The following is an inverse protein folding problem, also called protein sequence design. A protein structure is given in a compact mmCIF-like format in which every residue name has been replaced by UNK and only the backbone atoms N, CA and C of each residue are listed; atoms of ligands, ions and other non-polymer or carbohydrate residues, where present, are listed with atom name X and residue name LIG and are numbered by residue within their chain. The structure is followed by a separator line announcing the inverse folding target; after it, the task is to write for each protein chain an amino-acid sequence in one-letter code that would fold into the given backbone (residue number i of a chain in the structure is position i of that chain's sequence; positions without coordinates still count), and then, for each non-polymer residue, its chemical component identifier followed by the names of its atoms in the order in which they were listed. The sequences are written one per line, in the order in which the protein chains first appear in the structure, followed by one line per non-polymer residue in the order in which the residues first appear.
data_IF_005896769781
#
_entry.id   IF_005896769781
#
_cell.length_a   1.000
_cell.length_b   1.000
_cell.length_c   1.000
_cell.angle_alpha   90.00
_cell.angle_beta   90.00
_cell.angle_gamma   90.00
#
_symmetry.space_group_name_H-M   'P 1'
#
loop_
_entity.id
_entity.type
_entity.pdbx_description
1 polymer ?
#
# COMPACT_ATOMS: atom_id res chain seq x y z
N UNK A 1 -8.06 -23.82 -45.80
CA UNK A 1 -7.29 -22.81 -44.36
C UNK A 1 -8.59 -22.64 -44.12
N UNK A 2 -9.33 -23.57 -42.68
CA UNK A 2 -10.24 -23.28 -41.97
C UNK A 2 -10.07 -22.23 -40.90
N UNK A 3 -10.40 -21.36 -41.53
CA UNK A 3 -10.19 -20.03 -40.50
C UNK A 3 -10.44 -20.39 -39.34
N UNK A 4 -9.85 -20.50 -37.93
CA UNK A 4 -10.16 -20.72 -36.32
C UNK A 4 -11.01 -19.61 -36.40
N UNK A 5 -12.62 -19.52 -36.30
CA UNK A 5 -13.65 -18.74 -35.41
C UNK A 5 -12.79 -18.31 -34.08
N UNK A 6 -12.29 -16.83 -33.64
CA UNK A 6 -12.01 -16.65 -32.57
C UNK A 6 -13.61 -16.56 -31.78
N UNK A 7 -12.85 -17.32 -30.37
CA UNK A 7 -13.74 -17.95 -29.62
C UNK A 7 -14.26 -16.50 -28.63
N UNK A 8 -14.94 -16.41 -28.95
CA UNK A 8 -15.73 -15.02 -27.87
C UNK A 8 -15.17 -14.97 -26.04
N UNK A 9 -15.00 -14.40 -25.64
CA UNK A 9 -14.80 -13.92 -24.28
C UNK A 9 -15.75 -15.03 -23.20
N UNK A 10 -17.14 -14.48 -23.79
CA UNK A 10 -18.46 -15.56 -23.18
C UNK A 10 -18.28 -16.88 -23.57
N UNK A 11 -18.06 -17.43 -24.94
CA UNK A 11 -17.75 -19.10 -24.86
C UNK A 11 -15.94 -19.52 -24.65
N UNK A 12 -15.27 -18.60 -24.12
CA UNK A 12 -14.49 -18.98 -23.00
C UNK A 12 -15.14 -19.42 -21.38
N UNK A 13 -15.50 -18.09 -21.20
CA UNK A 13 -16.25 -18.36 -20.19
C UNK A 13 -17.24 -18.96 -19.19
N UNK A 14 -18.17 -19.52 -20.63
CA UNK A 14 -19.18 -20.69 -20.70
C UNK A 14 -18.96 -22.08 -20.23
N UNK A 15 -17.44 -22.29 -20.94
CA UNK A 15 -16.41 -23.63 -20.04
C UNK A 15 -16.48 -23.78 -18.54
N UNK A 16 -16.66 -24.61 -17.98
CA UNK A 16 -17.14 -24.93 -16.29
C UNK A 16 -15.48 -25.26 -15.82
N UNK A 17 -14.34 -24.81 -16.91
CA UNK A 17 -13.05 -25.40 -15.69
C UNK A 17 -12.63 -23.72 -16.02
N UNK A 18 -13.10 -22.63 -16.99
CA UNK A 18 -12.72 -21.10 -16.62
C UNK A 18 -13.19 -20.47 -15.79
N UNK A 19 -14.35 -20.83 -15.50
CA UNK A 19 -15.31 -20.19 -14.25
C UNK A 19 -14.63 -20.55 -12.87
N UNK A 20 -13.55 -21.78 -12.82
CA UNK A 20 -13.28 -21.85 -11.57
C UNK A 20 -11.67 -22.08 -11.34
N UNK A 21 -11.08 -21.49 -12.28
CA UNK A 21 -9.91 -21.41 -12.48
C UNK A 21 -9.49 -19.92 -11.22
N UNK A 22 -8.24 -20.40 -10.64
CA UNK A 22 -7.81 -19.47 -9.44
C UNK A 22 -6.80 -18.60 -10.39
N UNK A 23 -5.88 -18.96 -11.51
CA UNK A 23 -5.25 -17.99 -12.59
C UNK A 23 -5.80 -18.10 -13.69
N UNK A 24 -6.01 -16.45 -14.19
CA UNK A 24 -5.91 -15.73 -15.35
C UNK A 24 -4.72 -15.07 -16.21
N UNK A 25 -4.31 -14.90 -16.94
CA UNK A 25 -3.60 -14.03 -17.72
C UNK A 25 -4.05 -13.67 -18.55
N UNK A 26 -4.31 -12.66 -18.93
CA UNK A 26 -4.51 -11.60 -20.25
C UNK A 26 -3.33 -11.06 -21.03
N UNK A 27 -2.95 -11.78 -22.38
CA UNK A 27 -1.97 -11.40 -22.82
C UNK A 27 -1.60 -10.79 -24.41
N UNK A 28 -1.41 -9.57 -23.94
CA UNK A 28 -1.32 -8.81 -25.35
C UNK A 28 -3.13 -8.47 -25.84
N UNK A 29 -3.21 -7.26 -26.34
CA UNK A 29 -4.13 -6.93 -27.56
C UNK A 29 -5.23 -5.95 -26.81
N UNK A 30 -5.89 -5.90 -27.24
CA UNK A 30 -7.00 -4.97 -26.34
C UNK A 30 -8.44 -5.82 -25.49
N UNK A 31 -8.78 -5.67 -24.59
CA UNK A 31 -10.03 -5.77 -23.98
C UNK A 31 -10.89 -4.97 -23.86
N UNK A 32 -12.38 -5.24 -24.16
CA UNK A 32 -13.60 -4.86 -24.09
C UNK A 32 -13.91 -4.64 -22.58
N UNK A 33 -14.88 -3.35 -21.98
CA UNK A 33 -15.12 -3.23 -20.87
C UNK A 33 -16.10 -4.67 -20.86
N UNK A 34 -17.09 -5.05 -21.21
CA UNK A 34 -17.76 -5.77 -20.79
C UNK A 34 -17.67 -7.48 -21.01
N UNK A 35 -16.72 -7.45 -21.67
CA UNK A 35 -16.07 -8.41 -21.90
C UNK A 35 -14.73 -8.80 -20.61
N UNK A 36 -14.10 -7.87 -20.19
CA UNK A 36 -13.60 -7.70 -18.87
C UNK A 36 -14.60 -8.20 -17.15
N UNK A 37 -15.87 -7.15 -16.96
CA UNK A 37 -16.41 -7.27 -16.25
C UNK A 37 -17.00 -8.58 -16.52
N UNK A 38 -17.27 -9.34 -17.51
CA UNK A 38 -17.82 -10.88 -17.95
C UNK A 38 -16.54 -11.43 -17.01
N UNK A 39 -15.73 -11.57 -17.56
CA UNK A 39 -14.16 -13.04 -16.53
C UNK A 39 -14.60 -12.58 -14.99
N UNK A 40 -14.36 -11.36 -14.42
CA UNK A 40 -14.40 -11.16 -12.89
C UNK A 40 -16.02 -10.88 -12.39
N UNK A 41 -16.53 -11.38 -13.13
CA UNK A 41 -18.55 -11.92 -12.55
C UNK A 41 -18.35 -13.26 -12.55
N UNK A 42 -17.47 -13.78 -13.72
CA UNK A 42 -18.00 -15.37 -13.49
C UNK A 42 -16.56 -15.92 -12.97
N UNK A 43 -15.47 -15.36 -13.17
CA UNK A 43 -14.55 -16.10 -12.24
C UNK A 43 -14.72 -16.23 -10.50
N UNK A 44 -15.42 -17.63 -10.07
CA UNK A 44 -15.37 -17.36 -8.85
C UNK A 44 -14.34 -17.38 -7.97
N UNK A 45 -13.71 -18.27 -8.06
CA UNK A 45 -12.22 -18.73 -7.29
C UNK A 45 -10.76 -17.69 -7.95
N UNK A 46 -11.06 -16.79 -8.35
CA UNK A 46 -9.47 -15.79 -9.09
C UNK A 46 -8.62 -15.43 -7.68
N UNK A 47 -7.88 -16.05 -7.94
CA UNK A 47 -6.94 -15.35 -7.12
C UNK A 47 -5.93 -14.48 -7.92
N UNK A 48 -5.04 -15.17 -9.03
CA UNK A 48 -4.26 -14.23 -9.83
C UNK A 48 -4.83 -13.91 -10.83
N UNK A 49 -4.97 -12.73 -11.11
CA UNK A 49 -5.25 -11.96 -12.36
C UNK A 49 -4.59 -11.04 -13.33
N UNK A 50 -3.60 -11.32 -14.27
CA UNK A 50 -2.23 -10.51 -14.97
C UNK A 50 -3.17 -9.93 -16.41
N UNK A 51 -2.77 -8.72 -16.59
CA UNK A 51 -2.74 -8.09 -17.73
C UNK A 51 -1.14 -7.42 -18.05
N UNK A 52 -0.42 -8.50 -19.11
CA UNK A 52 0.39 -8.31 -19.65
C UNK A 52 0.68 -8.00 -20.97
N UNK A 53 0.56 -7.14 -21.27
CA UNK A 53 0.76 -6.03 -22.61
C UNK A 53 -0.90 -5.85 -23.12
N UNK A 54 -1.62 -5.93 -22.53
CA UNK A 54 -3.58 -5.84 -22.62
C UNK A 54 -3.68 -4.18 -22.01
N UNK A 55 -4.06 -4.04 -23.01
CA UNK A 55 -4.99 -2.44 -22.95
C UNK A 55 -5.90 -2.48 -22.28
N UNK A 56 -6.47 -1.96 -21.38
CA UNK A 56 -7.92 -2.28 -20.06
C UNK A 56 -8.61 -0.50 -20.74
N UNK A 57 -10.07 -0.38 -21.17
CA UNK A 57 -10.60 0.81 -21.45
C UNK A 57 -9.94 1.21 -19.88
N UNK A 58 -9.62 2.95 -20.37
CA UNK A 58 -9.88 3.77 -19.02
C UNK A 58 -11.20 4.44 -18.18
N UNK A 59 -12.56 3.69 -18.55
CA UNK A 59 -13.35 3.99 -18.21
C UNK A 59 -13.89 2.63 -17.36
N UNK A 60 -12.97 1.80 -17.43
CA UNK A 60 -13.45 0.56 -16.57
C UNK A 60 -13.78 0.69 -15.40
N UNK A 61 -14.56 0.15 -14.59
CA UNK A 61 -15.05 0.18 -13.07
C UNK A 61 -15.30 -1.20 -13.05
N UNK A 62 -14.83 -1.78 -12.07
CA UNK A 62 -15.53 -2.97 -11.41
C UNK A 62 -15.03 -3.41 -9.86
N UNK A 63 -15.43 -3.70 -9.01
CA UNK A 63 -15.57 -3.78 -7.55
C UNK A 63 -14.59 -4.95 -7.18
N UNK A 64 -14.80 -6.14 -8.24
CA UNK A 64 -13.58 -7.08 -7.78
C UNK A 64 -12.52 -6.87 -8.22
N UNK A 65 -11.61 -5.47 -9.10
CA UNK A 65 -10.94 -5.16 -9.81
C UNK A 65 -9.76 -5.27 -8.90
N UNK A 66 -9.75 -5.24 -7.44
CA UNK A 66 -8.68 -4.53 -6.83
C UNK A 66 -9.15 -5.65 -5.21
N UNK A 67 -9.89 -6.66 -5.55
CA UNK A 67 -10.15 -7.50 -4.62
C UNK A 67 -9.86 -8.60 -4.51
N UNK A 68 -8.93 -9.26 -5.40
CA UNK A 68 -8.22 -10.03 -5.88
C UNK A 68 -6.82 -10.51 -4.96
N UNK A 69 -6.14 -11.66 -4.52
CA UNK A 69 -5.04 -11.83 -3.98
C UNK A 69 -4.09 -10.90 -4.62
N UNK A 70 -3.57 -11.72 -5.59
CA UNK A 70 -2.74 -11.31 -6.45
C UNK A 70 -3.42 -10.45 -7.59
N UNK A 71 -2.70 -9.45 -8.17
CA UNK A 71 -3.02 -8.76 -9.51
C UNK A 71 -1.41 -8.04 -9.87
N UNK A 72 -1.81 -8.21 -11.53
CA UNK A 72 -0.75 -7.48 -11.81
C UNK A 72 -1.67 -6.63 -13.73
N UNK A 73 -0.84 -5.33 -13.42
CA UNK A 73 -2.02 -4.68 -14.42
C UNK A 73 -0.65 -3.71 -14.76
N UNK A 74 0.20 -4.09 -16.42
CA UNK A 74 1.38 -3.53 -16.26
C UNK A 74 1.22 -2.34 -17.53
N UNK A 75 -0.50 -2.33 -17.97
CA UNK A 75 -1.25 -0.92 -18.39
C UNK A 75 -2.36 -0.36 -17.59
N UNK A 76 -1.80 0.56 -16.44
CA UNK A 76 -2.61 0.79 -15.31
C UNK A 76 -3.43 2.46 -15.24
N UNK A 77 -3.18 2.84 -16.86
CA UNK A 77 -3.41 4.13 -17.09
C UNK A 77 -5.26 4.54 -16.87
N UNK A 78 -6.07 3.17 -16.85
CA UNK A 78 -7.27 3.15 -16.67
C UNK A 78 -7.35 3.39 -14.78
N UNK A 79 -6.49 3.47 -13.75
CA UNK A 79 -6.60 3.06 -12.94
C UNK A 79 -7.15 4.62 -12.10
N UNK A 80 -7.66 4.48 -11.26
CA UNK A 80 -8.37 5.92 -10.31
C UNK A 80 -8.33 5.64 -8.72
N UNK A 81 -7.76 6.79 -8.56
CA UNK A 81 -7.96 6.88 -6.65
C UNK A 81 -8.86 5.96 -6.09
N UNK A 82 -9.90 5.95 -6.84
CA UNK A 82 -11.23 5.27 -5.98
C UNK A 82 -11.49 4.11 -6.17
N UNK A 83 -10.41 3.32 -7.73
CA UNK A 83 -10.30 2.10 -7.77
C UNK A 83 -9.21 1.53 -6.29
N UNK A 84 -7.94 2.12 -6.36
CA UNK A 84 -6.82 2.01 -5.03
C UNK A 84 -7.76 1.91 -3.88
N UNK A 85 -9.00 2.76 -3.32
CA UNK A 85 -9.72 2.55 -2.05
C UNK A 85 -10.56 1.64 -2.06
N UNK A 86 -10.88 0.47 -2.88
CA UNK A 86 -11.60 -0.42 -2.99
C UNK A 86 -11.02 -1.57 -2.41
N UNK A 87 -9.62 -1.74 -2.80
CA UNK A 87 -8.49 -2.58 -2.18
C UNK A 87 -9.20 -3.39 -1.00
N UNK A 88 -9.17 -4.41 -0.67
CA UNK A 88 -9.39 -5.22 0.30
C UNK A 88 -8.86 -6.81 0.94
N UNK A 89 -8.22 -7.18 1.40
CA UNK A 89 -7.22 -8.48 1.55
C UNK A 89 -6.53 -8.62 0.14
N UNK A 90 -5.65 -7.87 -0.22
CA UNK A 90 -4.98 -8.22 -1.31
C UNK A 90 -3.72 -8.47 -0.82
N UNK A 91 -2.47 -8.94 -1.09
CA UNK A 91 -1.50 -9.80 -1.00
C UNK A 91 -0.55 -9.11 -1.73
N UNK A 92 -0.53 -8.87 -3.00
CA UNK A 92 -0.19 -8.38 -4.25
C UNK A 92 -0.72 -7.68 -5.06
N UNK A 93 -0.06 -6.41 -5.28
CA UNK A 93 -0.74 -5.79 -6.61
C UNK A 93 0.93 -4.83 -6.93
N UNK A 94 0.43 -5.30 -8.63
CA UNK A 94 1.63 -4.37 -9.09
C UNK A 94 0.86 -3.38 -10.35
N UNK A 95 1.18 -2.31 -10.09
CA UNK A 95 0.48 -1.46 -11.62
C UNK A 95 1.77 -0.72 -12.16
N UNK A 96 1.57 -1.29 -13.38
CA UNK A 96 2.84 -0.88 -14.85
C UNK A 96 2.27 1.04 -14.53
N UNK A 97 2.71 1.31 -15.82
CA UNK A 97 1.93 3.00 -16.40
C UNK A 97 0.49 3.26 -15.52
N UNK A 98 0.63 4.17 -14.65
CA UNK A 98 -0.33 5.02 -14.56
C UNK A 98 -0.28 6.26 -14.54
N UNK A 99 -1.48 6.72 -14.21
CA UNK A 99 -1.69 8.80 -14.18
C UNK A 99 -1.85 9.05 -12.93
N UNK A 100 -2.00 8.24 -11.93
CA UNK A 100 -2.22 8.19 -10.49
C UNK A 100 -0.65 9.64 -9.80
N UNK A 101 -1.06 10.77 -9.33
CA UNK A 101 -0.10 11.80 -9.16
C UNK A 101 0.03 11.53 -7.28
N UNK A 102 1.45 12.06 -6.70
CA UNK A 102 1.76 12.01 -5.45
C UNK A 102 0.72 12.46 -4.62
N UNK A 103 0.15 13.14 -5.01
CA UNK A 103 -1.19 13.77 -4.41
C UNK A 103 -2.31 12.77 -4.24
N UNK A 104 -2.96 12.03 -5.26
CA UNK A 104 -3.53 11.07 -5.25
C UNK A 104 -2.90 9.85 -3.99
N UNK A 105 -1.49 9.76 -4.38
CA UNK A 105 -0.85 8.53 -3.19
C UNK A 105 -1.11 9.81 -1.87
N UNK A 106 -0.78 10.51 -1.65
CA UNK A 106 -1.10 11.19 -0.43
C UNK A 106 -2.81 10.81 0.12
N UNK A 107 -3.63 10.83 -0.73
CA UNK A 107 -5.07 10.46 -0.35
C UNK A 107 -5.34 9.66 -0.44
N UNK A 108 -4.71 8.48 -0.78
CA UNK A 108 -4.85 7.01 -0.57
C UNK A 108 -4.26 6.60 0.70
N UNK A 109 -3.02 6.93 0.92
CA UNK A 109 -2.31 6.91 2.49
C UNK A 109 -3.37 7.68 3.85
N UNK A 110 -3.94 8.73 3.50
CA UNK A 110 -4.80 9.19 4.46
C UNK A 110 -5.92 7.99 4.44
N UNK A 111 -6.45 7.42 3.84
CA UNK A 111 -7.88 6.32 3.63
C UNK A 111 -6.35 5.35 4.39
N UNK A 112 -5.64 4.98 3.86
CA UNK A 112 -4.85 3.62 4.29
C UNK A 112 -4.88 3.56 5.66
N UNK A 113 -4.32 5.24 6.37
CA UNK A 113 -4.11 5.33 7.92
C UNK A 113 -5.76 5.06 8.88
N UNK A 114 -7.02 5.37 8.48
CA UNK A 114 -8.47 5.46 8.94
C UNK A 114 -9.07 4.07 8.52
N UNK A 115 -8.20 3.51 7.48
CA UNK A 115 -9.28 2.27 7.19
C UNK A 115 -9.04 1.25 8.02
N UNK A 116 -10.33 0.67 8.80
CA UNK A 116 -10.50 -0.91 9.13
C UNK A 116 -9.86 -2.00 8.93
N UNK A 117 -9.43 -1.97 7.19
CA UNK A 117 -9.62 -3.14 6.94
C UNK A 117 -8.27 -3.06 6.29
N UNK A 118 -7.49 -4.49 6.48
CA UNK A 118 -6.14 -4.46 5.68
C UNK A 118 -6.64 -4.73 4.31
N UNK A 119 -5.89 -3.87 3.76
CA UNK A 119 -5.98 -3.24 2.16
C UNK A 119 -5.41 -4.13 0.92
N UNK A 120 -3.77 -4.51 1.17
CA UNK A 120 -2.54 -4.79 1.02
C UNK A 120 -1.61 -5.12 1.65
N UNK A 121 -1.15 -6.45 1.30
CA UNK A 121 0.78 -6.19 1.98
C UNK A 121 1.79 -6.03 1.15
N UNK A 122 1.06 -5.89 -0.25
CA UNK A 122 2.56 -5.51 -1.30
C UNK A 122 1.45 -4.93 -2.23
N UNK A 123 2.40 -3.41 -2.48
CA UNK A 123 1.99 -2.57 -3.62
C UNK A 123 2.99 -1.77 -4.02
N UNK A 124 3.41 -2.33 -5.77
CA UNK A 124 4.11 -1.99 -6.14
C UNK A 124 3.27 -0.78 -7.79
N UNK A 125 3.94 0.31 -7.55
CA UNK A 125 3.42 1.54 -8.58
C UNK A 125 4.66 1.95 -9.25
N UNK A 126 4.40 1.72 -11.09
CA UNK A 126 5.83 1.95 -11.42
C UNK A 126 5.99 3.92 -11.66
N UNK A 127 6.58 4.63 -11.25
CA UNK A 127 7.02 5.67 -11.03
C UNK A 127 8.20 6.42 -11.33
N UNK A 128 8.59 7.03 -12.44
CA UNK A 128 10.28 7.26 -12.69
C UNK A 128 10.55 8.36 -11.80
N UNK A 129 9.74 9.27 -11.24
CA UNK A 129 9.75 10.46 -10.33
C UNK A 129 10.19 10.01 -9.10
N UNK A 130 11.28 10.63 -8.63
CA UNK A 130 11.85 10.55 -6.94
C UNK A 130 10.23 10.67 -5.99
N UNK A 131 10.45 10.46 -5.02
CA UNK A 131 9.36 10.93 -3.93
C UNK A 131 9.75 12.05 -3.69
N UNK A 132 8.34 12.75 -3.82
CA UNK A 132 8.46 14.20 -3.24
C UNK A 132 7.60 14.29 -1.72
N UNK A 133 8.68 13.68 -0.45
CA UNK A 133 8.16 13.29 0.95
C UNK A 133 6.92 14.56 1.42
N UNK A 134 7.09 15.84 0.77
CA UNK A 134 6.34 16.79 1.48
C UNK A 134 4.88 16.74 1.01
N UNK A 135 4.87 16.51 -0.16
CA UNK A 135 3.92 15.84 -1.27
C UNK A 135 3.08 14.44 -0.77
N UNK A 136 3.62 13.45 -0.62
CA UNK A 136 3.23 12.37 -0.67
C UNK A 136 2.48 12.57 0.76
N UNK A 137 3.57 12.54 2.00
CA UNK A 137 3.26 12.48 3.33
C UNK A 137 2.13 14.06 3.87
N UNK A 138 2.02 14.46 2.90
CA UNK A 138 1.40 16.24 3.75
C UNK A 138 0.39 15.31 4.92
N UNK A 139 0.59 16.07 6.11
CA UNK A 139 -0.33 15.75 7.20
C UNK A 139 -0.34 14.34 7.58
N UNK A 140 0.41 14.11 7.43
CA UNK A 140 0.79 12.54 8.07
C UNK A 140 2.10 12.45 8.84
N UNK A 141 1.66 11.45 9.62
CA UNK A 141 2.81 11.38 10.59
C UNK A 141 3.52 10.25 10.39
N UNK A 142 5.17 10.53 10.16
CA UNK A 142 5.85 9.90 9.08
C UNK A 142 7.62 9.28 10.19
N UNK A 143 8.48 8.53 9.87
CA UNK A 143 9.47 8.53 10.51
C UNK A 143 10.16 7.93 9.30
N UNK A 144 11.48 9.09 8.66
CA UNK A 144 12.17 9.08 7.57
C UNK A 144 13.32 8.52 8.12
N UNK A 145 13.92 6.94 7.40
CA UNK A 145 14.81 6.25 7.59
C UNK A 145 16.13 7.15 7.31
N UNK A 146 17.27 7.81 7.44
CA UNK A 146 18.02 8.58 6.75
C UNK A 146 19.12 7.69 6.25
N UNK A 147 19.29 5.98 7.24
CA UNK A 147 20.08 5.56 6.62
C UNK A 147 20.03 4.46 5.68
N UNK A 148 18.90 4.44 5.05
CA UNK A 148 18.57 4.33 3.80
C UNK A 148 18.64 4.43 2.42
N UNK A 149 19.54 4.08 1.47
CA UNK A 149 19.96 4.61 0.39
C UNK A 149 19.28 3.62 -0.38
N UNK A 150 18.00 3.75 -1.17
CA UNK A 150 17.14 5.09 -1.18
C UNK A 150 16.47 4.94 0.15
N UNK A 151 16.32 6.48 0.53
CA UNK A 151 14.91 6.80 1.72
C UNK A 151 13.85 6.34 1.76
N UNK A 152 13.99 5.54 3.11
CA UNK A 152 12.45 4.70 2.89
C UNK A 152 11.64 5.77 4.19
N UNK A 153 10.09 5.62 4.28
CA UNK A 153 9.44 6.15 4.86
C UNK A 153 8.50 5.16 5.90
N UNK A 154 8.12 5.17 6.92
CA UNK A 154 7.38 4.42 7.56
C UNK A 154 5.87 5.36 8.29
N UNK A 155 4.73 4.80 7.83
CA UNK A 155 3.55 5.45 8.44
C UNK A 155 2.38 4.15 9.60
N UNK A 156 2.08 4.40 10.31
CA UNK A 156 0.77 4.16 11.21
C UNK A 156 -0.21 4.28 10.70
N UNK A 157 -1.11 3.06 10.78
CA UNK A 157 -2.38 3.15 10.76
C UNK A 157 -2.91 3.98 12.14
N UNK A 158 -4.37 4.26 12.36
CA UNK A 158 -5.18 5.08 13.74
C UNK A 158 -5.01 4.29 14.55
N UNK A 159 -4.68 4.94 16.03
CA UNK A 159 -4.54 3.60 16.78
C UNK A 159 -6.09 3.79 17.61
N UNK A 160 -7.42 4.14 17.06
CA UNK A 160 -8.41 3.72 17.62
C UNK A 160 -9.14 2.27 16.32
N UNK A 161 -8.20 2.07 15.88
CA UNK A 161 -8.69 0.79 14.51
C UNK A 161 -7.50 -0.18 15.29
N UNK A 162 -8.36 -1.17 16.16
CA UNK A 162 -7.93 -1.88 16.89
C UNK A 162 -7.42 -3.56 16.20
N UNK A 163 -8.28 -3.95 15.03
CA UNK A 163 -8.47 -5.44 14.20
C UNK A 163 -7.67 -5.90 13.56
N UNK A 164 -6.82 -3.88 13.23
CA UNK A 164 -5.94 -4.24 11.75
C UNK A 164 -5.07 -5.25 12.10
N UNK A 165 -4.72 -6.47 11.35
CA UNK A 165 -3.55 -7.20 11.36
C UNK A 165 -2.04 -6.19 11.09
N UNK A 166 -1.77 -5.62 9.78
CA UNK A 166 -1.04 -4.89 9.44
C UNK A 166 -0.96 -3.12 9.47
N UNK A 167 -0.93 -2.91 10.94
CA UNK A 167 -1.08 -1.28 11.27
C UNK A 167 0.46 -0.56 11.01
N UNK A 168 1.71 -1.28 10.28
CA UNK A 168 2.93 -0.20 9.56
C UNK A 168 2.86 -0.50 7.85
N UNK A 169 2.70 0.37 7.77
CA UNK A 169 3.57 0.73 6.53
C UNK A 169 5.05 1.18 5.72
N UNK A 170 5.65 0.38 5.87
CA UNK A 170 7.02 0.99 4.66
C UNK A 170 6.57 1.63 3.39
N UNK A 171 7.13 2.59 2.91
CA UNK A 171 7.27 3.37 1.82
C UNK A 171 8.34 3.39 1.20
N UNK A 172 9.03 3.02 -0.17
CA UNK A 172 10.08 2.97 -0.59
C UNK A 172 9.94 3.35 -2.16
N UNK A 173 11.03 3.94 -2.91
CA UNK A 173 11.38 4.37 -4.11
C UNK A 173 12.65 3.83 -4.54
N UNK A 174 12.76 2.70 -5.63
CA UNK A 174 13.69 2.22 -5.53
C UNK A 174 13.34 1.75 -7.41
N UNK A 175 14.16 1.69 -8.33
CA UNK A 175 14.52 1.44 -9.18
C UNK A 175 12.99 1.58 -10.63
N UNK A 176 12.36 2.83 -9.99
CA UNK A 176 11.26 3.70 -10.98
C UNK A 176 9.92 3.23 -10.48
N UNK A 177 10.17 2.19 -9.14
CA UNK A 177 9.08 1.94 -8.91
C UNK A 177 9.16 2.32 -7.36
N UNK A 178 7.35 2.92 -7.23
CA UNK A 178 7.13 3.63 -5.84
C UNK A 178 6.31 1.83 -5.02
N UNK A 179 6.95 1.77 -3.80
CA UNK A 179 6.72 0.35 -2.89
C UNK A 179 6.05 0.92 -1.72
N UNK A 180 4.89 -0.04 -1.26
CA UNK A 180 4.48 -0.01 0.04
C UNK A 180 3.93 -1.50 0.67
N UNK A 181 5.02 -1.32 1.93
CA UNK A 181 4.81 -2.84 2.08
C UNK A 181 4.05 -2.60 3.71
N UNK A 182 2.93 -3.40 3.50
CA UNK A 182 1.87 -3.29 4.65
C UNK A 182 2.32 -4.42 6.33
N UNK A 183 2.99 -4.69 7.33
CA UNK A 183 3.73 -5.31 8.50
C UNK A 183 2.95 -5.14 9.25
N UNK A 184 2.59 -6.47 10.19
CA UNK A 184 2.20 -6.50 11.46
C UNK A 184 3.26 -6.34 12.50
N UNK A 185 3.28 -6.03 13.61
CA UNK A 185 4.03 -5.63 14.69
C UNK A 185 5.30 -6.85 14.55
N UNK A 186 4.48 -7.76 14.57
CA UNK A 186 5.41 -9.18 15.06
C UNK A 186 6.29 -9.94 13.38
N UNK A 187 6.02 -9.29 12.78
CA UNK A 187 6.71 -9.77 10.94
C UNK A 187 8.28 -9.47 11.50
N UNK A 188 9.10 -10.79 10.94
CA UNK A 188 10.50 -10.42 10.93
C UNK A 188 10.81 -10.18 9.31
N UNK A 189 11.17 -9.04 8.76
CA UNK A 189 11.49 -8.97 7.78
C UNK A 189 12.44 -9.44 7.18
N UNK A 190 13.01 -10.00 5.97
CA UNK A 190 14.28 -10.23 5.78
C UNK A 190 14.96 -9.45 4.48
N UNK A 191 15.51 -8.93 4.66
CA UNK A 191 16.30 -8.13 3.98
C UNK A 191 17.16 -8.24 3.74
N UNK A 192 17.12 -9.04 2.17
CA UNK A 192 18.24 -9.76 1.29
C UNK A 192 18.76 -8.57 0.76
N UNK A 193 19.64 -8.11 1.44
CA UNK A 193 21.09 -7.51 1.08
C UNK A 193 21.34 -7.81 -0.36
N UNK A 194 21.99 -6.86 -1.43
CA UNK A 194 22.18 -7.50 -2.65
C UNK A 194 23.46 -8.10 -2.58
N UNK A 195 23.81 -8.35 -1.47
CA UNK A 195 25.60 -8.99 -1.84
C UNK A 195 25.54 -10.27 -0.74
N UNK A 196 25.57 -11.02 -2.05
CA UNK A 196 25.43 -12.59 -1.18
C UNK A 196 25.99 -13.24 -0.21
N UNK A 197 27.65 -12.13 0.25
CA UNK A 197 27.61 -12.74 1.59
C UNK A 197 27.56 -11.90 2.78
N UNK A 198 26.52 -11.17 2.68
CA UNK A 198 26.31 -10.39 3.63
C UNK A 198 25.05 -11.35 4.83
N UNK A 199 25.47 -11.77 6.00
CA UNK A 199 24.41 -12.20 7.01
C UNK A 199 22.93 -11.76 7.00
N UNK A 200 21.55 -12.81 6.43
CA UNK A 200 20.06 -12.13 6.47
C UNK A 200 20.25 -11.50 7.59
N UNK A 201 19.81 -10.45 8.06
CA UNK A 201 19.64 -9.48 9.31
C UNK A 201 17.54 -10.02 9.62
N UNK A 202 17.68 -10.28 10.54
CA UNK A 202 16.20 -10.63 10.67
C UNK A 202 15.97 -9.11 11.48
N UNK A 203 14.96 -8.26 10.70
CA UNK A 203 14.73 -7.06 11.38
C UNK A 203 13.02 -6.94 12.05
N UNK A 204 12.85 -6.50 13.20
CA UNK A 204 11.60 -7.08 13.50
C UNK A 204 11.19 -4.33 13.46
N UNK A 205 10.34 -4.52 13.36
CA UNK A 205 10.17 -2.82 13.11
C UNK A 205 9.31 -2.40 14.61
N UNK A 206 9.54 -2.87 15.50
CA UNK A 206 8.90 -3.00 16.80
C UNK A 206 9.56 -1.03 17.40
N UNK A 207 10.50 -0.39 17.20
CA UNK A 207 10.76 0.51 17.74
C UNK A 207 10.38 1.30 17.03
N UNK A 208 10.50 1.40 15.71
CA UNK A 208 9.44 2.24 14.60
C UNK A 208 8.31 2.47 14.70
N UNK A 209 7.18 0.96 15.03
CA UNK A 209 6.14 0.86 15.24
C UNK A 209 5.61 1.97 16.71
N UNK A 210 6.71 1.43 18.12
CA UNK A 210 6.54 2.21 19.33
C UNK A 210 6.40 3.90 19.35
N UNK A 211 7.69 4.20 18.11
CA UNK A 211 8.10 5.59 18.13
C UNK A 211 6.63 6.37 17.37
N UNK A 212 6.25 6.16 16.41
CA UNK A 212 5.16 6.35 15.38
C UNK A 212 3.84 6.05 16.65
N UNK A 213 4.01 5.28 17.26
CA UNK A 213 2.76 5.32 18.45
C UNK A 213 2.67 6.57 19.71
N UNK A 214 4.12 6.75 19.82
CA UNK A 214 3.97 7.79 20.88
C UNK A 214 4.00 9.27 19.97
N UNK A 215 4.36 9.48 18.73
CA UNK A 215 4.18 10.67 17.97
C UNK A 215 2.58 10.88 17.53
N UNK A 216 1.86 9.69 17.60
CA UNK A 216 0.45 9.67 17.45
C UNK A 216 -0.72 10.24 18.60
N UNK A 217 0.27 9.72 20.00
CA UNK A 217 -0.15 10.01 21.14
C UNK A 217 0.03 11.67 21.89
N UNK A 218 1.31 12.35 21.28
CA UNK A 218 1.69 13.44 21.26
C UNK A 218 1.04 14.42 20.77
N UNK A 219 0.75 13.97 19.23
CA UNK A 219 -0.33 14.83 17.99
C UNK A 219 -1.86 14.78 18.60
N UNK A 220 -2.27 14.05 19.31
CA UNK A 220 -3.18 14.22 20.04
C UNK A 220 -3.62 14.99 20.88
N UNK A 221 -2.76 14.86 21.70
CA UNK A 221 -2.56 15.61 23.61
C UNK A 221 -2.46 17.37 22.88
N UNK A 222 -1.29 17.19 22.26
CA UNK A 222 -1.45 18.72 21.33
C UNK A 222 -2.34 19.54 21.14
N UNK A 223 -3.40 19.05 20.17
CA UNK A 223 -4.56 19.06 19.62
C UNK A 223 -5.72 18.94 21.19
N UNK A 224 -5.44 18.31 21.84
CA UNK A 224 -6.71 18.53 23.21
C UNK A 224 -5.96 19.62 23.97
N UNK A 225 -5.08 20.41 24.00
CA UNK A 225 -4.23 21.49 24.82
C UNK A 225 -4.25 23.16 23.53
N UNK A 226 -4.44 22.60 22.43
CA UNK A 226 -5.06 23.79 21.51
C UNK A 226 -6.42 24.32 21.74
N UNK A 227 -6.04 25.94 22.40
CA UNK A 227 -7.12 26.53 22.53
C UNK A 227 -7.75 26.60 24.41
N UNK A 228 -6.70 25.88 25.12
CA UNK A 228 -6.88 25.76 26.30
C UNK A 228 -6.11 26.83 27.10
N UNK A 229 -6.90 28.15 27.81
CA UNK A 229 -6.35 28.85 28.44
C UNK A 229 -5.10 28.18 29.52
N UNK A 230 -6.15 27.55 30.35
CA UNK A 230 -4.65 26.87 31.68
C UNK A 230 -4.93 25.29 31.26
N UNK A 231 -3.69 25.20 31.15
CA UNK A 231 -3.15 23.33 30.80
C UNK A 231 -3.61 22.63 32.19
N UNK A 232 -3.92 21.86 31.93
CA UNK A 232 -3.91 20.88 32.82
C UNK A 232 -2.72 20.19 32.83
N UNK A 233 -2.10 20.51 34.62
CA UNK A 233 -0.65 19.33 35.03
C UNK A 233 -0.71 18.39 34.85
N UNK A 234 -1.51 17.45 34.03
CA UNK A 234 -1.76 16.16 34.40
C UNK A 234 -1.33 15.90 32.51
N UNK A 235 -1.75 16.71 31.42
CA UNK A 235 -1.40 16.61 30.33
C UNK A 235 0.20 17.27 30.04
N UNK A 236 0.54 18.23 30.46
CA UNK A 236 1.79 18.56 30.23
C UNK A 236 2.92 18.02 31.45
N UNK A 237 2.65 17.13 32.29
CA UNK A 237 3.65 15.83 32.25
C UNK A 237 3.38 14.80 31.74
N UNK A 238 1.99 14.59 31.00
CA UNK A 238 2.11 13.54 30.29
C UNK A 238 3.11 13.72 28.80
N UNK A 239 2.82 14.98 28.14
CA UNK A 239 3.17 15.08 27.20
C UNK A 239 5.14 14.97 27.65
N UNK A 240 5.75 15.14 28.42
CA UNK A 240 7.36 15.49 29.15
C UNK A 240 7.46 13.76 28.66
N UNK A 241 6.67 13.01 29.59
CA UNK A 241 7.07 11.55 29.76
C UNK A 241 6.70 11.19 28.42
N UNK A 242 5.81 11.32 27.19
CA UNK A 242 5.95 10.88 25.66
C UNK A 242 7.46 11.24 25.13
N UNK A 243 8.00 12.68 25.24
CA UNK A 243 8.86 13.71 24.55
C UNK A 243 10.45 12.75 25.24
N UNK A 244 10.10 12.51 26.38
CA UNK A 244 11.32 11.23 26.95
C UNK A 244 11.27 9.93 26.61
N UNK A 245 10.17 9.37 26.24
CA UNK A 245 10.34 8.04 25.75
C UNK A 245 11.00 8.34 23.88
N UNK A 246 10.17 9.42 23.69
CA UNK A 246 10.68 9.12 21.60
C UNK A 246 11.97 9.52 21.77
N UNK A 247 12.47 10.60 22.84
CA UNK A 247 14.12 10.57 22.88
C UNK A 247 14.96 9.74 22.91
N UNK A 248 14.49 8.64 23.91
CA UNK A 248 15.26 7.29 24.28
C UNK A 248 15.41 6.24 22.84
N UNK A 249 14.32 6.11 22.27
CA UNK A 249 14.23 5.87 20.68
C UNK A 249 15.07 6.00 19.93
N UNK A 250 14.99 7.96 19.61
CA UNK A 250 15.89 8.45 18.76
C UNK A 250 17.31 8.43 18.93
N UNK A 251 17.55 8.53 20.57
CA UNK A 251 19.41 7.76 20.55
C UNK A 251 19.60 6.40 20.04
N UNK A 252 18.72 5.66 19.80
CA UNK A 252 19.46 4.39 19.17
C UNK A 252 19.42 4.63 17.95
N UNK A 253 19.45 6.11 16.94
CA UNK A 253 20.10 6.37 15.76
C UNK A 253 19.41 5.79 14.69
N UNK A 254 18.31 5.07 14.75
CA UNK A 254 17.71 4.58 13.46
C UNK A 254 16.90 4.86 12.73
N UNK A 255 16.41 6.14 13.07
CA UNK A 255 15.17 7.06 12.17
C UNK A 255 15.38 8.50 12.93
N UNK A 256 14.51 9.32 11.75
CA UNK A 256 14.21 10.61 12.31
C UNK A 256 12.90 10.97 12.27
N UNK A 257 12.52 12.07 12.90
CA UNK A 257 10.92 12.40 12.33
C UNK A 257 11.05 13.13 10.79
N UNK A 258 10.22 12.58 10.30
CA UNK A 258 9.75 13.47 8.97
C UNK A 258 8.98 14.61 9.25
N UNK A 259 9.36 16.05 8.98
CA UNK A 259 8.49 17.09 8.76
C UNK A 259 7.60 16.92 8.04
#
# INVERSE_FOLDING_TARGET
MNGMKNASVKDVMDVQIFRNCENIALVKGEIESDDLRLVLDMAKNLKNFRFLGTRVPSDFQHEKAFSIERIIYEDANWVRLENLLTMRNSTYVTLGTTSLTYSDFNKFLKFWVNSEADMFMELYIKMEENINPQVLFDRLLRLDLARFNPPSYFIISDSTIVDRKNPLLLVEHTNGMLKFFAFSRTRVWFRVNEDPNSSTEKKTFQSEFDALRILEKQAKLRKKMEGIENLDQDDMRRMEELDMQLNGLLAEGKFIIGE
#
